data_IF_835707145164
#
_entry.id   IF_835707145164
#
_cell.length_a   1.000
_cell.length_b   1.000
_cell.length_c   1.000
_cell.angle_alpha   90.00
_cell.angle_beta   90.00
_cell.angle_gamma   90.00
#
_symmetry.space_group_name_H-M   'P 1'
#
loop_
_entity.id
_entity.type
_entity.pdbx_description
1 polymer ?
#
# COMPACT_ATOMS: atom_id res chain seq x y z
N UNK A 1 3.43 -7.37 33.01
CA UNK A 1 2.30 -7.22 32.14
C UNK A 1 2.52 -7.06 30.49
N UNK A 2 2.94 -7.45 29.25
CA UNK A 2 3.54 -7.62 28.20
C UNK A 2 2.19 -7.01 27.39
N UNK A 3 1.93 -5.86 26.82
CA UNK A 3 0.92 -5.26 25.60
C UNK A 3 0.60 -6.11 25.04
N UNK A 4 -0.76 -6.26 25.42
CA UNK A 4 -1.36 -7.68 24.18
C UNK A 4 -1.27 -7.00 22.92
N UNK A 5 -0.68 -8.07 22.30
CA UNK A 5 -0.36 -8.03 20.74
C UNK A 5 -1.49 -7.87 19.81
N UNK A 6 -1.86 -6.13 19.58
CA UNK A 6 -3.03 -6.10 18.74
C UNK A 6 -3.44 -7.01 17.38
N UNK A 7 -4.05 -7.49 17.16
CA UNK A 7 -4.33 -8.39 16.01
C UNK A 7 -4.43 -7.47 15.16
N UNK A 8 -3.01 -7.34 14.24
CA UNK A 8 -2.76 -6.29 13.42
C UNK A 8 -2.87 -7.42 12.14
N UNK A 9 -4.13 -6.92 11.15
CA UNK A 9 -4.54 -8.05 9.92
C UNK A 9 -3.70 -6.83 8.72
N UNK A 10 -2.92 -7.52 8.01
CA UNK A 10 -2.00 -6.21 6.99
C UNK A 10 -3.08 -6.92 5.60
N UNK A 11 -3.61 -5.46 5.39
CA UNK A 11 -4.52 -5.30 3.50
C UNK A 11 -3.23 -5.63 2.27
N UNK A 12 -3.63 -5.98 1.31
CA UNK A 12 -2.77 -6.25 0.31
C UNK A 12 -2.92 -5.35 -1.21
N UNK A 13 -2.43 -5.41 -1.59
CA UNK A 13 -3.08 -4.34 -2.80
C UNK A 13 -2.99 -4.95 -4.35
N UNK A 14 -4.15 -5.01 -5.10
CA UNK A 14 -4.37 -5.90 -6.01
C UNK A 14 -3.45 -5.28 -7.25
N UNK A 15 -3.49 -3.84 -7.46
CA UNK A 15 -2.18 -3.42 -8.37
C UNK A 15 -1.19 -4.24 -8.16
N UNK A 16 -0.91 -4.91 -7.16
CA UNK A 16 0.80 -5.36 -6.71
C UNK A 16 0.41 -7.04 -7.81
N UNK A 17 -0.94 -7.65 -7.09
CA UNK A 17 -1.06 -8.82 -7.66
C UNK A 17 -1.51 -8.69 -9.03
N UNK A 18 -1.81 -7.80 -9.70
CA UNK A 18 -2.30 -7.42 -11.29
C UNK A 18 -0.86 -7.21 -11.97
N UNK A 19 -0.47 -6.52 -11.25
CA UNK A 19 1.19 -6.42 -11.65
C UNK A 19 2.01 -7.56 -12.28
N UNK A 20 1.75 -8.74 -11.41
CA UNK A 20 2.55 -10.22 -11.55
C UNK A 20 2.31 -10.46 -12.68
N UNK A 21 0.67 -10.37 -13.03
CA UNK A 21 0.38 -10.70 -14.15
C UNK A 21 0.38 -10.44 -15.02
N UNK A 22 0.56 -8.46 -15.25
CA UNK A 22 0.66 -8.25 -16.84
C UNK A 22 2.32 -8.43 -17.30
N UNK A 23 3.12 -8.63 -15.94
CA UNK A 23 4.71 -8.72 -16.77
C UNK A 23 4.84 -10.02 -17.51
N UNK A 24 3.66 -10.85 -17.32
CA UNK A 24 3.42 -12.07 -17.73
C UNK A 24 3.42 -12.04 -19.74
N UNK A 25 2.19 -10.90 -19.46
CA UNK A 25 2.10 -10.71 -20.91
C UNK A 25 2.88 -9.95 -22.09
N UNK A 26 3.86 -9.29 -21.33
CA UNK A 26 4.89 -8.45 -22.14
C UNK A 26 5.99 -9.20 -22.62
N UNK A 27 6.30 -10.69 -22.61
CA UNK A 27 6.72 -11.70 -23.17
C UNK A 27 6.39 -11.88 -24.54
N UNK A 28 7.38 -12.60 -25.22
CA UNK A 28 6.80 -13.28 -26.63
C UNK A 28 6.03 -14.49 -26.46
N UNK A 29 5.99 -15.17 -25.52
CA UNK A 29 5.43 -16.41 -25.07
C UNK A 29 3.53 -16.24 -24.46
N UNK A 30 2.85 -16.95 -25.25
CA UNK A 30 1.26 -16.31 -24.99
C UNK A 30 1.14 -16.72 -23.63
N UNK A 31 0.23 -15.94 -22.74
CA UNK A 31 0.00 -16.11 -21.44
C UNK A 31 -1.05 -16.30 -20.77
N UNK A 32 -2.40 -17.16 -21.60
CA UNK A 32 -3.61 -17.21 -21.36
C UNK A 32 -3.85 -16.93 -20.41
N UNK A 33 -3.44 -18.10 -19.11
CA UNK A 33 -3.83 -18.02 -17.58
C UNK A 33 -3.63 -16.39 -17.24
N UNK A 34 -2.48 -16.06 -17.61
CA UNK A 34 -2.19 -14.75 -16.85
C UNK A 34 -3.22 -13.45 -17.69
N UNK A 35 -3.61 -13.99 -18.79
CA UNK A 35 -4.48 -12.41 -19.78
C UNK A 35 -5.94 -12.79 -18.79
N UNK A 36 -6.61 -14.39 -18.78
CA UNK A 36 -7.95 -14.63 -17.90
C UNK A 36 -7.81 -14.34 -16.48
N UNK A 37 -6.84 -14.12 -15.58
CA UNK A 37 -6.79 -13.27 -14.34
C UNK A 37 -7.14 -12.05 -14.83
N UNK A 38 -6.32 -11.27 -15.60
CA UNK A 38 -6.18 -10.08 -15.75
C UNK A 38 -7.43 -9.70 -16.48
N UNK A 39 -8.78 -10.22 -16.96
CA UNK A 39 -9.71 -10.42 -17.15
C UNK A 39 -10.66 -9.75 -15.76
N UNK A 40 -10.34 -10.54 -15.03
CA UNK A 40 -11.27 -10.95 -13.90
C UNK A 40 -10.87 -10.12 -12.99
N UNK A 41 -9.61 -9.52 -12.66
CA UNK A 41 -9.04 -8.72 -11.73
C UNK A 41 -9.74 -7.15 -12.71
N UNK A 42 -9.69 -6.73 -13.86
CA UNK A 42 -10.84 -5.70 -14.32
C UNK A 42 -12.01 -5.94 -14.12
N UNK A 43 -12.74 -6.67 -13.58
CA UNK A 43 -14.44 -6.51 -13.02
C UNK A 43 -13.83 -6.07 -11.77
N UNK A 44 -13.08 -6.44 -11.31
CA UNK A 44 -12.81 -5.63 -9.33
C UNK A 44 -13.27 -4.14 -10.16
N UNK A 45 -11.76 -3.79 -10.41
CA UNK A 45 -11.65 -2.24 -10.72
C UNK A 45 -12.43 -1.78 -11.52
N UNK A 46 -13.66 -2.07 -12.51
CA UNK A 46 -14.69 -1.81 -12.74
C UNK A 46 -16.07 -0.98 -11.79
N UNK A 47 -15.83 -2.50 -10.90
CA UNK A 47 -16.86 -1.98 -9.63
C UNK A 47 -16.58 -1.17 -9.08
N UNK A 48 -15.17 -1.12 -8.63
CA UNK A 48 -14.59 0.20 -7.64
C UNK A 48 -14.38 1.65 -7.85
N UNK A 49 -14.40 1.44 -9.46
CA UNK A 49 -14.71 2.91 -9.80
C UNK A 49 -16.39 3.14 -9.65
N UNK A 50 -17.43 2.74 -9.83
CA UNK A 50 -18.81 2.90 -10.03
C UNK A 50 -19.12 3.15 -8.46
N UNK A 51 -18.29 2.73 -6.97
CA UNK A 51 -18.20 2.99 -5.93
C UNK A 51 -17.33 4.36 -5.79
N UNK A 52 -16.84 5.25 -6.67
CA UNK A 52 -15.88 6.14 -5.93
C UNK A 52 -16.36 7.44 -5.42
N UNK A 53 -15.89 7.62 -4.34
CA UNK A 53 -16.37 9.14 -3.95
C UNK A 53 -18.18 8.81 -2.60
N UNK A 54 -18.41 7.53 -2.43
CA UNK A 54 -19.58 6.95 -1.70
C UNK A 54 -18.74 7.05 -0.39
N UNK A 55 -19.97 6.91 0.71
CA UNK A 55 -18.87 6.39 2.20
C UNK A 55 -19.11 4.85 2.04
N UNK A 56 -18.72 5.32 3.34
CA UNK A 56 -18.03 3.70 3.69
C UNK A 56 -18.76 2.61 3.36
N UNK A 57 -20.05 2.64 4.28
CA UNK A 57 -21.17 2.08 4.57
C UNK A 57 -21.55 1.74 3.34
N UNK A 58 -22.11 2.66 2.46
CA UNK A 58 -22.22 2.36 0.43
C UNK A 58 -21.40 1.69 -0.18
N UNK A 59 -20.02 1.81 0.12
CA UNK A 59 -19.17 0.68 -0.49
C UNK A 59 -19.16 -0.74 -0.22
N UNK A 60 -18.72 -0.76 1.21
CA UNK A 60 -19.12 -1.94 1.77
C UNK A 60 -19.89 -2.78 1.29
N UNK A 61 -21.46 -1.89 1.16
CA UNK A 61 -22.62 -3.07 0.55
C UNK A 61 -22.48 -3.21 -0.93
N UNK A 62 -22.27 -2.13 -1.41
CA UNK A 62 -21.92 -2.73 -2.83
C UNK A 62 -20.85 -3.61 -3.12
N UNK A 63 -19.83 -3.89 -2.29
CA UNK A 63 -18.59 -4.86 -2.56
C UNK A 63 -18.86 -6.02 -2.05
N UNK A 64 -19.93 -6.53 -1.77
CA UNK A 64 -20.67 -7.47 -0.67
C UNK A 64 -21.45 -7.79 -1.81
N UNK A 65 -22.24 -6.98 -2.54
CA UNK A 65 -23.16 -7.52 -3.47
C UNK A 65 -22.69 -7.91 -4.91
N UNK A 66 -21.70 -7.43 -5.36
CA UNK A 66 -20.91 -7.18 -6.43
C UNK A 66 -19.11 -7.67 -6.63
N UNK A 67 -19.10 -7.38 -5.64
CA UNK A 67 -17.47 -7.85 -5.50
C UNK A 67 -17.49 -8.97 -4.91
N UNK A 68 -17.62 -9.37 -4.07
CA UNK A 68 -17.80 -10.68 -3.36
C UNK A 68 -17.80 -11.97 -4.34
N UNK A 69 -19.32 -12.19 -5.29
CA UNK A 69 -19.18 -13.02 -6.13
C UNK A 69 -17.63 -13.53 -7.15
N UNK A 70 -17.39 -11.65 -7.35
CA UNK A 70 -16.46 -12.02 -8.21
C UNK A 70 -14.95 -12.64 -7.50
N UNK A 71 -14.73 -12.30 -6.08
CA UNK A 71 -13.64 -12.78 -5.43
C UNK A 71 -13.76 -14.01 -5.51
N UNK A 72 -14.95 -15.06 -5.12
CA UNK A 72 -14.85 -16.25 -5.11
C UNK A 72 -14.97 -16.89 -6.24
N UNK A 73 -15.12 -16.30 -7.59
CA UNK A 73 -14.65 -16.59 -9.27
C UNK A 73 -13.26 -16.24 -9.64
N UNK A 74 -12.41 -15.97 -8.66
CA UNK A 74 -11.06 -15.29 -9.07
C UNK A 74 -10.71 -15.99 -8.14
N UNK A 75 -11.16 -16.92 -7.02
CA UNK A 75 -10.34 -17.76 -6.10
C UNK A 75 -10.55 -18.94 -6.96
N UNK A 76 -12.27 -19.84 -7.31
CA UNK A 76 -12.04 -20.93 -8.27
C UNK A 76 -10.94 -20.65 -8.94
N UNK A 77 -11.06 -19.84 -9.86
CA UNK A 77 -9.72 -19.31 -11.37
C UNK A 77 -8.40 -19.96 -10.32
N UNK A 78 -8.13 -19.27 -9.62
CA UNK A 78 -6.45 -19.60 -9.17
C UNK A 78 -6.23 -20.84 -8.84
N UNK A 79 -7.29 -21.59 -8.40
CA UNK A 79 -6.72 -22.95 -7.68
C UNK A 79 -7.15 -23.76 -8.63
N UNK A 80 -8.06 -23.61 -9.78
CA UNK A 80 -7.74 -24.40 -10.68
C UNK A 80 -6.49 -23.96 -11.75
N UNK A 81 -6.54 -22.87 -12.25
CA UNK A 81 -4.85 -22.25 -12.81
C UNK A 81 -3.48 -22.97 -11.97
N UNK A 82 -3.51 -22.79 -10.83
CA UNK A 82 -2.52 -23.82 -10.20
C UNK A 82 -2.05 -24.74 -10.34
N UNK A 83 -3.15 -25.70 -10.57
CA UNK A 83 -3.00 -26.65 -10.70
C UNK A 83 -2.53 -27.58 -12.17
N UNK A 84 -2.53 -26.42 -12.90
CA UNK A 84 -2.40 -26.26 -14.79
C UNK A 84 -0.91 -26.01 -15.17
N UNK A 85 -0.28 -25.40 -13.83
CA UNK A 85 1.30 -24.93 -13.87
C UNK A 85 2.03 -25.35 -13.27
N UNK A 86 3.60 -25.68 -13.53
CA UNK A 86 4.42 -26.08 -12.32
C UNK A 86 4.83 -24.84 -11.63
N UNK A 87 4.96 -24.80 -10.42
CA UNK A 87 5.29 -24.24 -9.47
C UNK A 87 6.15 -23.24 -9.80
N UNK A 88 7.37 -24.25 -10.01
CA UNK A 88 8.72 -23.27 -10.75
C UNK A 88 8.64 -22.16 -11.58
N UNK A 89 7.42 -22.07 -12.50
CA UNK A 89 7.10 -21.06 -13.81
C UNK A 89 7.13 -19.81 -13.70
N UNK A 90 7.43 -18.98 -14.21
CA UNK A 90 6.96 -17.70 -14.24
C UNK A 90 5.39 -17.09 -13.58
N UNK A 91 4.29 -18.16 -14.31
CA UNK A 91 3.17 -18.40 -14.34
C UNK A 91 2.80 -19.13 -12.44
N UNK A 92 3.24 -19.54 -12.52
CA UNK A 92 3.30 -20.61 -11.12
C UNK A 92 3.52 -19.68 -9.95
N UNK A 93 4.89 -18.88 -10.37
CA UNK A 93 5.19 -17.87 -9.03
C UNK A 93 4.28 -17.03 -8.71
N UNK A 94 3.37 -16.49 -10.26
CA UNK A 94 3.05 -15.19 -9.80
C UNK A 94 1.14 -16.30 -9.64
N UNK A 95 0.85 -16.55 -9.82
CA UNK A 95 -0.21 -17.12 -8.96
C UNK A 95 -0.05 -17.64 -7.28
N UNK A 96 1.13 -17.85 -6.79
CA UNK A 96 1.20 -18.72 -6.02
C UNK A 96 2.12 -17.34 -4.88
N UNK A 97 2.21 -16.08 -5.74
CA UNK A 97 2.25 -14.87 -5.08
C UNK A 97 0.91 -14.55 -4.58
N UNK A 98 -0.26 -14.35 -5.34
CA UNK A 98 -1.95 -14.10 -5.06
C UNK A 98 -2.72 -15.26 -4.36
N UNK A 99 -2.09 -16.15 -4.30
CA UNK A 99 -2.64 -16.99 -3.03
C UNK A 99 -1.79 -16.84 -1.75
N UNK A 100 -0.37 -17.12 -1.67
CA UNK A 100 0.08 -16.33 -0.54
C UNK A 100 -0.58 -15.09 -0.05
N UNK A 101 -0.82 -14.02 -0.24
CA UNK A 101 -1.42 -12.70 -0.04
C UNK A 101 -3.14 -13.12 0.21
N UNK A 102 -3.78 -13.95 -0.56
CA UNK A 102 -5.12 -13.49 -0.65
C UNK A 102 -5.87 -13.32 0.67
N UNK A 103 -6.09 -13.66 2.07
CA UNK A 103 -6.49 -13.02 3.12
C UNK A 103 -6.18 -11.61 3.44
N UNK A 104 -5.13 -10.99 3.07
CA UNK A 104 -5.17 -9.16 2.62
C UNK A 104 -5.36 -9.10 1.79
N UNK A 105 -5.74 -9.55 0.52
CA UNK A 105 -5.96 -9.16 -0.55
C UNK A 105 -7.78 -9.12 -0.98
N UNK A 106 -8.30 -9.41 -0.14
CA UNK A 106 -10.00 -10.06 0.16
C UNK A 106 -10.56 -9.00 1.28
N UNK A 107 -9.01 -8.56 2.15
CA UNK A 107 -9.58 -7.43 3.46
C UNK A 107 -10.84 -6.28 3.28
N UNK A 108 -10.57 -5.72 2.04
CA UNK A 108 -11.34 -4.70 1.76
C UNK A 108 -12.89 -4.74 1.12
N UNK A 109 -13.03 -6.36 1.58
CA UNK A 109 -14.58 -6.68 1.46
C UNK A 109 -15.39 -7.03 3.33
N UNK A 110 -14.17 -6.63 3.74
CA UNK A 110 -14.95 -6.37 5.09
C UNK A 110 -14.95 -5.05 6.29
N UNK A 111 -14.56 -3.97 4.71
CA UNK A 111 -14.13 -2.24 5.63
C UNK A 111 -14.36 -1.52 4.77
N UNK A 112 -15.27 -1.34 4.14
CA UNK A 112 -15.39 0.27 3.24
C UNK A 112 -14.73 1.09 3.31
N UNK A 113 -13.93 1.25 4.43
CA UNK A 113 -12.29 2.52 4.44
C UNK A 113 -11.13 2.03 3.64
N UNK A 114 -11.56 0.42 3.64
CA UNK A 114 -9.71 -0.14 2.99
C UNK A 114 -10.28 0.00 1.69
N UNK A 115 -9.31 0.06 1.17
CA UNK A 115 -8.57 0.55 0.00
C UNK A 115 -8.39 -0.58 -1.26
N UNK A 116 -9.00 -1.21 -2.12
CA UNK A 116 -8.43 -2.36 -2.57
C UNK A 116 -7.30 -2.12 -3.32
N UNK A 117 -7.11 -1.07 -3.68
CA UNK A 117 -5.44 -0.69 -4.50
C UNK A 117 -4.72 0.59 -3.73
N UNK A 118 -3.73 0.32 -3.25
CA UNK A 118 -2.81 1.72 -2.47
C UNK A 118 -2.46 2.59 -3.64
N UNK A 119 -2.96 2.49 -4.81
CA UNK A 119 -2.30 3.78 -5.63
C UNK A 119 -3.32 4.37 -5.30
N UNK A 120 -4.23 3.99 -4.79
CA UNK A 120 -5.77 5.11 -4.65
C UNK A 120 -5.25 6.02 -2.72
N UNK A 121 -4.60 5.88 -2.20
CA UNK A 121 -4.04 6.33 -0.85
C UNK A 121 -3.05 7.47 -1.85
N UNK A 122 -3.85 8.46 -1.64
CA UNK A 122 -3.08 9.90 -2.97
C UNK A 122 -1.60 10.45 -2.19
N UNK A 123 -1.54 9.73 -1.33
CA UNK A 123 -0.49 10.07 -0.43
C UNK A 123 0.83 9.22 -0.39
N UNK A 124 0.48 7.70 -0.54
CA UNK A 124 1.44 7.04 -0.19
C UNK A 124 2.26 5.96 -1.16
N UNK A 125 1.49 5.99 -2.47
CA UNK A 125 2.20 5.20 -3.67
C UNK A 125 2.09 5.39 -4.70
N UNK A 126 2.08 6.88 -4.97
CA UNK A 126 2.19 7.13 -6.52
C UNK A 126 3.84 7.70 -6.65
N UNK A 127 4.53 7.43 -5.83
CA UNK A 127 5.99 7.67 -6.03
C UNK A 127 7.02 6.18 -6.53
N UNK A 128 6.55 5.12 -6.16
CA UNK A 128 6.75 3.92 -6.88
C UNK A 128 7.23 3.76 -8.21
N UNK A 129 6.30 4.31 -8.86
CA UNK A 129 6.10 3.42 -10.42
C UNK A 129 6.26 4.60 -11.21
N UNK A 130 6.22 5.55 -11.10
CA UNK A 130 5.58 6.93 -12.33
C UNK A 130 6.24 8.03 -11.93
N UNK A 131 7.45 9.26 -12.43
CA UNK A 131 7.69 9.94 -12.55
C UNK A 131 8.01 10.63 -11.04
N UNK A 132 9.02 11.66 -10.84
CA UNK A 132 9.22 11.98 -9.76
C UNK A 132 8.09 13.23 -9.63
N UNK A 133 6.79 13.11 -9.18
CA UNK A 133 5.68 13.60 -8.73
C UNK A 133 6.01 13.82 -7.16
N UNK A 134 5.78 15.46 -7.14
CA UNK A 134 5.60 15.84 -5.96
C UNK A 134 4.93 15.15 -4.53
N UNK A 135 4.70 13.79 -4.86
CA UNK A 135 4.15 12.91 -3.76
C UNK A 135 4.91 12.08 -2.48
N UNK A 136 4.24 11.91 -1.24
CA UNK A 136 5.01 12.04 -0.31
C UNK A 136 6.34 10.92 -0.49
N UNK A 137 5.74 10.16 -0.86
CA UNK A 137 6.58 8.64 -1.50
C UNK A 137 7.79 9.13 -1.96
N UNK A 138 7.34 10.23 -3.06
CA UNK A 138 8.73 10.25 -4.02
C UNK A 138 10.15 10.71 -3.24
N UNK A 139 9.85 11.44 -1.95
CA UNK A 139 11.47 11.25 -1.32
C UNK A 139 11.96 10.27 -1.49
N UNK A 140 11.38 9.02 -0.99
CA UNK A 140 11.55 7.81 -0.70
C UNK A 140 11.90 6.93 -1.82
N UNK A 141 10.70 6.68 -2.85
CA UNK A 141 11.06 6.29 -4.31
C UNK A 141 11.87 6.85 -4.97
N UNK A 142 12.62 7.52 -4.71
CA UNK A 142 13.72 8.27 -5.25
C UNK A 142 15.25 8.23 -4.52
N UNK A 143 15.30 8.57 -3.02
CA UNK A 143 16.22 7.69 -2.59
C UNK A 143 16.77 5.94 -2.66
N UNK A 144 15.50 5.69 -2.61
CA UNK A 144 15.62 4.09 -3.41
C UNK A 144 16.46 4.03 -4.26
N UNK A 145 16.11 4.84 -5.88
CA UNK A 145 16.21 4.77 -6.97
C UNK A 145 17.64 5.36 -6.98
N UNK A 146 18.52 6.11 -6.15
CA UNK A 146 19.32 6.37 -6.33
C UNK A 146 21.03 6.47 -5.79
N UNK A 147 20.23 5.73 -3.98
CA UNK A 147 21.21 5.22 -2.95
C UNK A 147 21.13 3.86 -3.13
N UNK A 148 20.21 3.26 -3.61
CA UNK A 148 20.23 1.07 -3.85
C UNK A 148 20.27 0.78 -2.62
N UNK A 149 20.61 1.43 -1.36
CA UNK A 149 19.78 1.01 -0.12
C UNK A 149 19.94 1.64 1.06
N UNK A 150 19.32 1.38 1.96
CA UNK A 150 19.43 2.07 3.61
C UNK A 150 20.69 2.00 4.49
N UNK A 151 21.76 1.54 4.05
CA UNK A 151 22.83 1.55 4.77
C UNK A 151 22.92 0.09 5.40
N UNK A 152 21.49 -0.04 6.35
CA UNK A 152 21.22 -0.71 6.96
C UNK A 152 20.05 -1.00 7.63
N UNK A 153 18.95 -1.80 8.54
CA UNK A 153 18.03 -2.27 8.99
C UNK A 153 17.40 -0.73 9.78
N UNK A 154 18.55 -0.42 10.73
CA UNK A 154 18.45 0.51 11.53
C UNK A 154 17.85 2.03 10.71
N UNK A 155 19.25 2.07 9.43
CA UNK A 155 18.66 3.42 8.13
C UNK A 155 17.90 3.41 7.60
N UNK A 156 17.17 1.95 7.14
CA UNK A 156 15.87 2.10 6.94
C UNK A 156 14.70 2.43 7.92
N UNK A 157 15.15 2.20 9.38
CA UNK A 157 14.02 2.34 10.37
C UNK A 157 13.86 4.10 10.57
N UNK A 158 15.11 4.96 10.41
CA UNK A 158 15.37 6.04 10.48
C UNK A 158 14.10 6.67 9.95
N UNK A 159 14.64 6.00 7.98
CA UNK A 159 14.39 6.83 7.12
C UNK A 159 13.01 6.69 7.25
N UNK A 160 11.71 5.25 7.88
CA UNK A 160 10.83 5.04 7.39
C UNK A 160 10.05 6.31 8.58
N UNK A 161 10.83 6.54 9.64
CA UNK A 161 10.42 7.64 10.72
C UNK A 161 10.43 9.16 10.47
N UNK A 162 11.56 9.29 9.80
CA UNK A 162 11.81 10.83 8.93
C UNK A 162 10.30 10.80 8.39
N UNK A 163 10.53 10.04 7.29
CA UNK A 163 8.93 10.24 6.18
C UNK A 163 8.00 10.27 6.80
N UNK A 164 7.61 9.69 7.65
CA UNK A 164 6.22 9.63 8.11
C UNK A 164 5.76 10.93 9.12
N UNK A 165 6.93 11.71 9.73
CA UNK A 165 7.05 12.70 10.67
C UNK A 165 6.82 13.98 9.38
N UNK A 166 7.51 13.98 8.33
CA UNK A 166 7.48 15.12 7.49
C UNK A 166 6.16 14.79 6.66
N UNK A 167 5.51 13.39 6.38
CA UNK A 167 4.11 13.55 6.06
C UNK A 167 2.92 13.82 6.96
N UNK A 168 3.35 13.74 8.23
CA UNK A 168 1.63 13.98 9.03
C UNK A 168 2.32 15.62 9.21
N UNK A 169 3.12 16.42 9.54
CA UNK A 169 3.45 17.81 8.64
C UNK A 169 2.70 18.25 7.62
N UNK A 170 2.85 18.01 6.35
CA UNK A 170 2.06 17.90 5.79
C UNK A 170 0.22 17.60 5.75
N UNK A 171 -0.32 16.82 6.41
CA UNK A 171 -1.54 16.24 6.29
C UNK A 171 -1.92 17.10 7.75
N UNK A 172 -1.14 18.16 8.77
CA UNK A 172 -1.49 18.74 9.93
C UNK A 172 -0.81 20.24 9.15
N UNK A 173 -1.13 20.58 8.11
CA UNK A 173 -0.84 21.65 7.19
C UNK A 173 0.29 22.51 7.85
N UNK A 174 1.34 22.26 8.65
CA UNK A 174 2.84 22.71 9.40
C UNK A 174 3.91 21.76 8.03
N UNK A 175 4.40 23.84 7.93
CA UNK A 175 5.29 23.81 6.97
C UNK A 175 7.01 22.11 7.19
N UNK A 176 7.14 21.09 6.90
CA UNK A 176 7.76 20.48 6.89
C UNK A 176 9.60 20.94 7.50
N UNK A 177 9.89 21.72 7.04
CA UNK A 177 10.94 22.60 7.10
C UNK A 177 11.20 22.87 8.75
N UNK A 178 10.07 24.14 8.76
CA UNK A 178 9.93 24.81 10.47
C UNK A 178 9.83 23.81 11.29
N UNK A 179 9.14 23.05 11.05
CA UNK A 179 8.99 21.34 12.26
C UNK A 179 10.26 20.93 12.25
N UNK A 180 10.98 20.45 11.39
CA UNK A 180 12.51 19.79 11.65
C UNK A 180 13.31 20.82 12.30
N UNK A 181 13.61 22.38 11.88
CA UNK A 181 14.17 23.24 12.55
C UNK A 181 14.06 23.08 14.19
N UNK A 182 12.72 23.97 13.97
CA UNK A 182 12.08 24.16 15.58
C UNK A 182 12.61 22.61 16.50
N UNK A 183 11.97 21.79 16.03
CA UNK A 183 11.86 20.37 16.85
C UNK A 183 13.67 19.87 16.83
N UNK A 184 14.20 20.27 16.33
CA UNK A 184 15.89 19.83 16.12
C UNK A 184 16.88 20.87 17.26
N UNK A 185 16.04 21.90 17.37
CA UNK A 185 16.80 23.08 18.29
C UNK A 185 16.19 23.09 19.78
N UNK A 186 14.73 22.38 20.01
CA UNK A 186 14.44 22.42 21.11
C UNK A 186 14.98 20.64 21.42
N UNK A 187 15.65 19.74 21.18
CA UNK A 187 15.87 18.81 21.17
C UNK A 187 17.41 18.95 21.83
N UNK A 188 18.40 19.46 20.81
CA UNK A 188 19.43 20.28 21.24
C UNK A 188 19.51 21.08 22.77
N UNK A 189 18.70 21.52 22.62
CA UNK A 189 18.81 22.29 24.09
C UNK A 189 17.95 21.99 24.91
N UNK A 190 17.79 20.75 25.20
CA UNK A 190 17.46 19.56 26.52
C UNK A 190 16.07 19.55 26.86
N UNK A 191 15.30 19.74 25.34
CA UNK A 191 13.88 19.31 26.15
C UNK A 191 13.79 17.74 26.35
N UNK A 192 12.57 17.73 27.67
CA UNK A 192 12.44 16.66 28.19
C UNK A 192 12.34 15.02 27.33
N UNK A 193 12.40 14.36 27.53
CA UNK A 193 11.88 12.87 26.86
C UNK A 193 10.31 12.79 28.03
N UNK A 194 9.97 13.23 28.27
CA UNK A 194 8.92 12.88 28.70
C UNK A 194 7.95 13.73 28.55
N UNK A 195 8.28 14.47 27.82
CA UNK A 195 7.62 15.90 27.26
C UNK A 195 7.90 15.86 25.57
N UNK A 196 7.75 14.56 25.35
CA UNK A 196 7.95 14.68 23.33
C UNK A 196 7.00 14.78 22.90
N UNK A 197 5.85 14.38 23.08
CA UNK A 197 4.18 14.73 23.12
C UNK A 197 4.13 16.23 22.41
N UNK A 198 4.75 16.97 22.46
CA UNK A 198 4.77 18.84 22.60
C UNK A 198 5.43 19.10 21.03
N UNK A 199 6.41 17.50 20.94
CA UNK A 199 7.21 17.90 19.76
C UNK A 199 6.22 17.31 18.37
N UNK A 200 5.33 16.44 18.72
CA UNK A 200 4.99 15.94 17.48
C UNK A 200 3.99 17.04 16.67
N UNK A 201 4.06 16.65 15.62
CA UNK A 201 3.45 17.74 14.24
C UNK A 201 1.97 18.50 14.04
N UNK A 202 0.89 17.73 14.78
CA UNK A 202 -0.11 18.39 15.12
C UNK A 202 0.08 18.83 16.52
N UNK A 203 1.04 19.00 17.21
CA UNK A 203 1.15 19.49 18.22
C UNK A 203 1.73 21.18 18.12
N UNK A 204 2.42 21.04 17.01
CA UNK A 204 2.92 22.08 16.65
C UNK A 204 2.44 23.17 16.34
N UNK A 205 2.85 24.54 17.20
CA UNK A 205 2.47 25.57 17.05
C UNK A 205 3.13 26.67 15.73
N UNK A 206 2.70 26.95 14.55
CA UNK A 206 3.75 28.08 14.04
C UNK A 206 3.47 29.59 15.03
N UNK A 207 4.44 30.01 15.09
CA UNK A 207 5.15 31.75 15.13
C UNK A 207 4.15 31.90 14.19
#
# INVERSE_FOLDING_TARGET
MKPNARNIQLAYCWAHARRKLYELTLGSTPAPIAQDGLKQISELYRIEKTIRGQTAEQRLAERQEKSAPRIDAIKTWLDQARSQVSAKSPTGAALKYIARYWEGLILFLTDGRIEMDSERCPAMVRGATRTPSNGPSGPIALNRKNALFAGHETGAQNWAMLASLIETCKLSQVNPHDYLDKTLKAIANGHKQSEIDQLLPWNFKPE
#
